data_IF_127320434730
#
_entry.id   IF_127320434730
#
_cell.length_a   1.000
_cell.length_b   1.000
_cell.length_c   1.000
_cell.angle_alpha   90.00
_cell.angle_beta   90.00
_cell.angle_gamma   90.00
#
_symmetry.space_group_name_H-M   'P 1'
#
loop_
_entity.id
_entity.type
_entity.pdbx_description
1 polymer ?
#
# COMPACT_ATOMS: atom_id res chain seq x y z
N UNK A 1 18.44 -38.74 -7.56
CA UNK A 1 18.80 -37.55 -6.64
C UNK A 1 20.11 -37.01 -6.98
N UNK A 2 20.27 -35.78 -7.65
CA UNK A 2 21.04 -34.75 -7.24
C UNK A 2 20.21 -33.56 -7.14
N UNK A 3 21.34 -33.01 -6.06
CA UNK A 3 21.42 -31.33 -5.59
C UNK A 3 20.05 -30.14 -6.33
N UNK A 4 19.11 -30.54 -5.43
CA UNK A 4 18.29 -29.45 -4.80
C UNK A 4 18.76 -28.19 -3.94
N UNK A 5 19.77 -28.46 -3.56
CA UNK A 5 21.08 -27.66 -2.53
C UNK A 5 21.63 -26.83 -3.27
N UNK A 6 22.54 -26.99 -4.44
CA UNK A 6 23.06 -26.77 -5.53
C UNK A 6 22.38 -25.09 -6.48
N UNK A 7 20.75 -25.21 -6.74
CA UNK A 7 20.29 -24.71 -6.70
C UNK A 7 19.76 -23.46 -6.06
N UNK A 8 19.56 -23.62 -4.77
CA UNK A 8 19.61 -22.75 -4.12
C UNK A 8 20.37 -21.74 -3.58
N UNK A 9 21.99 -22.13 -3.62
CA UNK A 9 22.80 -21.58 -3.07
C UNK A 9 23.62 -20.74 -4.34
N UNK A 10 22.99 -21.33 -5.60
CA UNK A 10 23.55 -20.49 -6.96
C UNK A 10 22.27 -19.01 -6.92
N UNK A 11 21.06 -19.44 -6.21
CA UNK A 11 19.82 -18.37 -6.23
C UNK A 11 20.08 -17.27 -5.53
N UNK A 12 20.96 -17.75 -4.25
CA UNK A 12 21.54 -17.09 -3.01
C UNK A 12 22.56 -16.16 -3.46
N UNK A 13 23.71 -16.51 -4.53
CA UNK A 13 24.83 -16.12 -4.83
C UNK A 13 24.30 -14.70 -5.87
N UNK A 14 23.39 -15.02 -6.86
CA UNK A 14 22.62 -14.10 -7.74
C UNK A 14 22.44 -12.92 -6.88
N UNK A 15 21.14 -13.23 -5.93
CA UNK A 15 20.38 -12.04 -5.35
C UNK A 15 21.56 -11.44 -4.30
N UNK A 16 22.46 -12.40 -3.81
CA UNK A 16 23.46 -11.40 -3.26
C UNK A 16 24.52 -10.37 -4.04
N UNK A 17 24.74 -10.60 -5.17
CA UNK A 17 25.37 -9.90 -5.84
C UNK A 17 24.49 -8.84 -6.79
N UNK A 18 23.63 -9.14 -6.39
CA UNK A 18 22.79 -7.65 -7.27
C UNK A 18 22.33 -6.81 -6.30
N UNK A 19 22.53 -7.38 -4.95
CA UNK A 19 22.73 -6.49 -3.61
C UNK A 19 24.26 -5.92 -3.55
N UNK A 20 24.66 -5.07 -4.24
CA UNK A 20 26.29 -4.68 -4.19
C UNK A 20 25.38 -3.51 -3.66
N UNK A 21 25.92 -2.65 -2.42
CA UNK A 21 26.21 -1.57 -1.60
C UNK A 21 26.26 -0.55 -2.36
N UNK A 22 26.08 0.27 -2.62
CA UNK A 22 26.40 1.94 -3.53
C UNK A 22 27.66 2.41 -2.19
N UNK A 23 28.90 2.52 -2.67
CA UNK A 23 30.02 2.77 -1.85
C UNK A 23 30.26 3.91 -1.10
N UNK A 24 28.93 4.81 -1.18
CA UNK A 24 28.33 5.72 -0.41
C UNK A 24 27.64 6.45 0.65
N UNK A 25 27.51 4.92 1.72
CA UNK A 25 27.03 4.70 2.63
C UNK A 25 27.59 4.75 3.88
N UNK A 26 27.74 6.21 4.91
CA UNK A 26 28.74 5.81 5.81
C UNK A 26 28.69 4.47 6.87
N UNK A 27 29.87 4.33 7.40
CA UNK A 27 30.20 2.99 7.91
C UNK A 27 29.00 2.98 9.18
N UNK A 28 28.14 2.26 9.35
CA UNK A 28 27.40 1.62 9.93
C UNK A 28 28.19 -0.35 10.24
N UNK A 29 28.80 -0.88 11.33
CA UNK A 29 29.45 -1.72 11.49
C UNK A 29 27.88 -2.88 11.79
N UNK A 30 27.14 -3.34 10.81
CA UNK A 30 26.69 -4.60 11.58
C UNK A 30 27.32 -5.76 11.20
N UNK A 31 26.37 -6.74 11.97
CA UNK A 31 27.62 -8.16 12.37
C UNK A 31 27.56 -8.87 10.97
N UNK A 32 28.46 -9.71 10.46
CA UNK A 32 28.83 -10.79 9.26
C UNK A 32 27.52 -11.61 9.32
N UNK A 33 26.84 -11.56 10.53
CA UNK A 33 25.80 -12.71 10.00
C UNK A 33 24.38 -11.66 10.05
N UNK A 34 24.24 -10.97 9.44
CA UNK A 34 22.85 -9.41 9.34
C UNK A 34 22.40 -9.40 8.03
N UNK A 35 21.00 -9.92 7.95
CA UNK A 35 20.08 -9.44 6.51
C UNK A 35 20.26 -8.06 6.65
N UNK A 36 20.75 -7.21 6.12
CA UNK A 36 20.35 -5.77 5.95
C UNK A 36 19.21 -5.56 4.62
N UNK A 37 18.36 -4.75 5.30
CA UNK A 37 17.27 -4.04 4.01
C UNK A 37 17.69 -2.26 3.73
N UNK A 38 17.43 -2.11 2.90
CA UNK A 38 17.96 -0.79 2.50
C UNK A 38 16.63 -0.51 1.40
N UNK A 39 15.64 -0.04 1.59
CA UNK A 39 14.44 0.10 0.76
C UNK A 39 13.25 0.84 1.21
N UNK A 40 11.99 1.46 0.21
CA UNK A 40 11.02 1.06 0.55
C UNK A 40 10.12 0.34 1.22
N UNK A 41 9.19 0.30 2.24
CA UNK A 41 8.65 -0.62 2.24
C UNK A 41 7.41 -1.17 1.93
N UNK A 42 7.09 -0.13 0.86
CA UNK A 42 6.07 -0.30 -0.43
C UNK A 42 6.67 -1.88 -1.42
N UNK A 43 8.01 -1.94 -1.76
CA UNK A 43 9.00 -2.41 -2.13
C UNK A 43 9.06 -3.93 -1.48
N UNK A 44 8.49 -4.39 -0.07
CA UNK A 44 8.33 -5.26 0.54
C UNK A 44 7.35 -5.98 0.50
N UNK A 45 6.46 -4.88 0.33
CA UNK A 45 4.59 -4.93 0.52
C UNK A 45 4.40 -5.79 -0.96
N UNK A 46 4.98 -5.51 -1.89
CA UNK A 46 4.78 -5.94 -3.52
C UNK A 46 4.99 -7.51 -3.83
N UNK A 47 5.72 -7.90 -2.42
CA UNK A 47 6.51 -9.68 -2.48
C UNK A 47 5.16 -10.15 -2.05
N UNK A 48 4.12 -9.90 -1.12
CA UNK A 48 2.98 -10.69 -0.57
C UNK A 48 2.13 -11.01 -1.44
N UNK A 49 1.39 -12.53 -1.37
CA UNK A 49 0.56 -12.59 -1.98
C UNK A 49 -0.54 -13.61 -0.97
N UNK A 50 -0.37 -12.89 0.15
CA UNK A 50 -1.71 -13.08 1.39
C UNK A 50 -2.84 -11.64 2.17
N UNK A 51 -3.50 -12.40 2.51
CA UNK A 51 -4.58 -11.68 2.93
C UNK A 51 -4.27 -10.53 4.32
N UNK A 52 -3.76 -10.49 5.02
CA UNK A 52 -2.87 -10.21 5.89
C UNK A 52 -1.12 -10.74 5.11
N UNK A 53 -0.19 -9.52 4.54
CA UNK A 53 1.02 -9.79 3.90
C UNK A 53 2.09 -10.00 4.79
N UNK A 54 2.16 -11.40 4.95
CA UNK A 54 3.66 -11.96 5.58
C UNK A 54 4.64 -10.92 5.01
N UNK A 55 4.87 -9.91 5.90
CA UNK A 55 5.56 -8.37 5.52
C UNK A 55 7.23 -9.06 5.73
N UNK A 56 7.47 -9.46 4.66
CA UNK A 56 8.90 -10.46 4.21
C UNK A 56 10.18 -9.79 4.14
N UNK A 57 11.34 -9.98 4.70
CA UNK A 57 12.58 -8.69 3.92
C UNK A 57 13.18 -10.36 4.61
N UNK A 58 13.95 -10.56 3.24
CA UNK A 58 14.29 -12.11 2.57
C UNK A 58 13.57 -13.17 3.53
N UNK A 59 13.99 -14.04 4.35
CA UNK A 59 13.25 -15.20 5.05
C UNK A 59 13.07 -14.78 6.49
N UNK A 60 13.34 -13.53 6.29
CA UNK A 60 12.53 -12.91 8.01
C UNK A 60 11.22 -12.11 7.64
N UNK A 61 10.35 -12.22 8.77
CA UNK A 61 9.00 -12.22 8.67
C UNK A 61 9.28 -10.76 9.82
N UNK A 62 8.58 -10.06 9.18
CA UNK A 62 8.22 -8.69 9.90
C UNK A 62 6.66 -8.70 11.14
N UNK A 63 7.13 -9.19 12.39
CA UNK A 63 5.78 -9.10 13.25
C UNK A 63 4.95 -7.93 13.04
N UNK A 64 3.49 -8.55 13.03
CA UNK A 64 2.30 -6.93 13.10
C UNK A 64 2.34 -6.47 14.65
N UNK A 65 2.39 -5.27 15.12
CA UNK A 65 2.94 -4.69 15.68
C UNK A 65 3.86 -5.13 16.74
N UNK A 66 4.79 -5.05 16.49
CA UNK A 66 5.81 -5.56 16.44
C UNK A 66 6.94 -4.24 16.36
N UNK A 67 8.08 -3.28 17.45
CA UNK A 67 8.64 -2.05 17.27
C UNK A 67 9.65 -2.80 16.37
N UNK A 68 9.96 -2.53 15.40
CA UNK A 68 11.86 -2.31 15.02
C UNK A 68 12.55 -0.99 14.67
N UNK A 69 13.73 -1.11 15.46
CA UNK A 69 14.70 -0.17 15.00
C UNK A 69 15.16 0.11 13.68
N UNK A 70 14.83 1.03 13.17
CA UNK A 70 15.01 1.52 11.78
C UNK A 70 15.91 2.82 11.30
N UNK A 71 17.08 2.83 10.75
CA UNK A 71 17.61 4.28 10.07
C UNK A 71 16.62 4.50 9.08
N UNK A 72 15.92 5.66 9.24
CA UNK A 72 15.18 6.57 7.92
C UNK A 72 15.89 7.53 7.38
N UNK A 73 15.65 7.60 5.83
CA UNK A 73 15.64 8.72 5.25
C UNK A 73 14.71 9.38 4.35
N UNK A 74 13.94 10.61 3.94
CA UNK A 74 13.26 10.97 2.45
C UNK A 74 13.27 10.16 1.78
N UNK A 75 12.08 9.41 0.91
CA UNK A 75 12.68 8.81 0.04
C UNK A 75 12.50 10.06 -1.23
N UNK A 76 13.35 9.95 -2.06
CA UNK A 76 13.79 10.73 -3.59
C UNK A 76 13.07 9.68 -4.76
N UNK A 77 12.15 8.70 -4.60
CA UNK A 77 12.17 7.89 -5.59
C UNK A 77 10.61 8.30 -6.04
N UNK A 78 11.08 8.25 -7.79
CA UNK A 78 10.18 8.76 -8.46
C UNK A 78 9.73 7.54 -9.51
N UNK A 79 8.69 7.11 -9.08
CA UNK A 79 7.55 6.47 -9.53
C UNK A 79 7.28 6.66 -11.19
N UNK A 80 7.17 5.30 -11.90
CA UNK A 80 7.74 5.39 -13.77
C UNK A 80 6.20 6.22 -13.91
N UNK A 81 6.01 7.51 -14.80
CA UNK A 81 4.77 8.00 -14.96
C UNK A 81 4.23 7.44 -16.42
N UNK A 82 4.66 6.28 -16.77
CA UNK A 82 4.00 5.38 -17.83
C UNK A 82 4.39 3.87 -17.73
N UNK A 83 2.98 3.13 -18.27
CA UNK A 83 3.44 1.85 -18.33
C UNK A 83 3.69 1.27 -19.71
N UNK A 84 4.77 0.48 -20.29
CA UNK A 84 4.99 -0.20 -21.14
C UNK A 84 4.04 -1.04 -21.53
N UNK A 85 4.03 -0.94 -23.58
CA UNK A 85 3.36 -2.11 -23.69
C UNK A 85 3.82 -3.39 -23.39
N UNK A 86 2.56 -4.00 -23.31
CA UNK A 86 2.78 -5.91 -22.57
C UNK A 86 2.97 -5.82 -21.16
N UNK A 87 2.71 -4.72 -20.85
CA UNK A 87 2.41 -4.64 -19.27
C UNK A 87 1.11 -5.25 -18.41
N UNK A 88 1.08 -5.72 -17.75
CA UNK A 88 0.31 -6.70 -16.66
C UNK A 88 0.01 -5.82 -15.56
N UNK A 89 -1.93 -5.57 -15.87
CA UNK A 89 -2.06 -4.56 -14.71
C UNK A 89 -3.45 -5.25 -14.09
N UNK A 90 -3.35 -4.54 -12.83
CA UNK A 90 -4.80 -4.93 -12.05
C UNK A 90 -5.38 -3.86 -11.56
N UNK A 91 -6.64 -3.24 -12.15
CA UNK A 91 -7.51 -2.38 -11.55
C UNK A 91 -8.34 -2.88 -10.37
N UNK A 92 -8.55 -2.43 -9.56
CA UNK A 92 -9.12 -2.56 -8.06
C UNK A 92 -9.95 -1.14 -7.80
N UNK A 93 -10.25 -1.70 -6.62
CA UNK A 93 -11.56 -0.38 -6.41
C UNK A 93 -10.98 -0.66 -4.48
N UNK A 94 -11.00 0.63 -4.39
CA UNK A 94 -10.78 0.15 -2.59
C UNK A 94 -11.33 0.96 -1.84
N UNK A 95 -12.13 0.83 -0.71
CA UNK A 95 -13.20 1.09 -0.17
C UNK A 95 -12.38 2.26 1.37
N UNK A 96 -13.44 3.19 1.41
CA UNK A 96 -12.96 3.90 2.87
C UNK A 96 -14.54 4.73 3.53
N UNK A 97 -14.77 4.77 4.11
CA UNK A 97 -15.92 5.22 4.95
C UNK A 97 -15.29 6.17 5.73
N UNK A 98 -15.69 7.84 5.27
CA UNK A 98 -15.02 9.21 5.68
C UNK A 98 -15.90 9.85 6.56
N UNK A 99 -15.58 10.04 8.42
CA UNK A 99 -16.78 10.50 9.16
C UNK A 99 -16.33 11.89 8.69
N UNK A 100 -17.40 12.79 9.02
CA UNK A 100 -18.03 13.82 9.46
C UNK A 100 -17.20 15.58 8.78
N UNK A 101 -17.79 15.96 7.75
CA UNK A 101 -16.97 16.92 6.60
C UNK A 101 -17.86 17.51 5.70
N UNK A 102 -17.17 18.24 4.79
CA UNK A 102 -17.34 18.39 3.12
C UNK A 102 -17.21 17.20 2.20
N UNK A 103 -16.60 16.53 2.41
CA UNK A 103 -16.72 15.32 2.13
C UNK A 103 -16.77 13.85 2.73
N UNK A 104 -17.86 14.04 3.65
CA UNK A 104 -18.52 12.34 4.23
C UNK A 104 -19.45 11.65 3.36
N UNK A 105 -18.75 10.59 3.74
CA UNK A 105 -19.87 9.52 2.94
C UNK A 105 -18.82 8.08 2.81
N UNK A 106 -19.23 7.20 1.73
CA UNK A 106 -18.61 6.23 1.08
C UNK A 106 -17.50 6.83 -0.08
N UNK A 107 -15.78 6.53 0.27
CA UNK A 107 -15.16 6.66 -0.60
C UNK A 107 -14.18 5.83 -1.24
N UNK A 108 -14.64 5.43 -2.77
CA UNK A 108 -14.26 4.72 -3.09
C UNK A 108 -12.91 4.74 -4.27
N UNK A 109 -11.93 4.35 -4.04
CA UNK A 109 -10.63 4.89 -4.70
C UNK A 109 -10.37 3.65 -5.65
N UNK A 110 -10.25 4.20 -7.17
CA UNK A 110 -10.06 3.51 -8.29
C UNK A 110 -8.49 3.42 -8.10
N UNK A 111 -7.79 2.29 -8.06
CA UNK A 111 -6.22 2.42 -8.20
C UNK A 111 -5.85 1.40 -9.33
N UNK A 112 -4.98 1.22 -9.84
CA UNK A 112 -3.89 0.48 -10.63
C UNK A 112 -2.68 0.00 -10.21
N UNK A 113 -2.24 -1.20 -10.38
CA UNK A 113 -0.51 -2.08 -9.56
C UNK A 113 -0.28 -2.93 -11.25
N UNK A 114 0.93 -2.74 -11.23
CA UNK A 114 1.33 -3.71 -12.62
C UNK A 114 1.72 -5.05 -11.95
N UNK A 115 1.14 -6.17 -12.48
CA UNK A 115 1.17 -7.42 -11.86
C UNK A 115 2.62 -8.29 -11.84
N UNK A 116 3.66 -7.62 -11.97
CA UNK A 116 5.16 -7.93 -12.09
C UNK A 116 5.46 -8.34 -10.44
N UNK A 117 4.56 -7.76 -9.83
CA UNK A 117 5.01 -8.09 -8.21
C UNK A 117 3.65 -8.50 -7.75
N UNK A 118 3.51 -9.03 -6.72
CA UNK A 118 2.59 -9.47 -5.59
C UNK A 118 1.84 -8.39 -4.99
N UNK A 119 0.96 -8.08 -5.67
CA UNK A 119 -0.03 -7.00 -5.69
C UNK A 119 -0.47 -6.22 -4.40
N UNK A 120 -0.98 -7.42 -3.36
CA UNK A 120 -2.02 -8.06 -2.09
C UNK A 120 -1.31 -6.63 -1.42
N UNK A 121 -0.06 -6.52 -0.86
CA UNK A 121 0.50 -6.03 -0.15
C UNK A 121 0.58 -4.33 -0.34
N UNK A 122 0.71 -4.29 -1.47
CA UNK A 122 0.65 -2.65 -2.00
C UNK A 122 -0.61 -1.90 -2.26
N UNK A 123 -1.58 -2.90 -2.18
CA UNK A 123 -3.46 -2.37 -2.14
C UNK A 123 -3.58 -2.02 -0.06
N UNK A 124 -3.08 -2.97 0.30
CA UNK A 124 -2.97 -3.44 1.63
C UNK A 124 -2.51 -1.83 2.06
N UNK A 125 -1.27 -1.39 2.24
CA UNK A 125 -0.83 -0.67 2.72
C UNK A 125 -1.63 0.99 2.31
N UNK A 126 -2.28 0.86 1.41
CA UNK A 126 -3.30 2.30 1.49
C UNK A 126 -4.03 2.10 2.67
N UNK A 127 -4.55 0.99 3.28
CA UNK A 127 -4.70 0.96 4.64
C UNK A 127 -6.62 0.73 4.36
N UNK A 128 -7.31 0.12 3.21
CA UNK A 128 -8.90 0.62 2.80
C UNK A 128 -9.62 0.05 3.53
N UNK A 129 -11.05 -0.18 4.12
CA UNK A 129 -11.81 -1.09 5.15
C UNK A 129 -11.54 -2.45 3.90
N UNK A 130 -11.90 -2.34 2.83
CA UNK A 130 -12.16 -3.83 1.32
C UNK A 130 -11.73 -2.99 0.24
N UNK A 131 -11.36 -3.93 -0.43
CA UNK A 131 -10.84 -3.74 -1.81
C UNK A 131 -10.88 -4.66 -2.59
N UNK A 132 -11.28 -4.25 -3.95
CA UNK A 132 -11.52 -5.87 -4.95
C UNK A 132 -11.21 -5.39 -5.89
N UNK A 133 -10.23 -6.44 -6.46
CA UNK A 133 -9.77 -5.99 -7.82
C UNK A 133 -11.40 -6.80 -9.29
N UNK A 134 -11.12 -5.35 -9.79
CA UNK A 134 -11.69 -5.25 -11.03
C UNK A 134 -11.59 -5.98 -12.19
N UNK A 135 -10.39 -6.03 -12.19
CA UNK A 135 -9.93 -7.19 -13.59
C UNK A 135 -8.71 -7.07 -13.84
N UNK A 136 -7.82 -7.67 -14.46
CA UNK A 136 -6.53 -7.80 -15.26
C UNK A 136 -6.52 -7.77 -16.51
N UNK A 137 -5.94 -6.69 -17.21
CA UNK A 137 -5.63 -6.23 -18.27
C UNK A 137 -4.13 -6.50 -18.45
N UNK A 138 -3.58 -7.00 -19.77
CA UNK A 138 -2.57 -6.07 -20.40
C UNK A 138 -2.68 -4.68 -21.21
N UNK A 139 -1.75 -3.71 -21.21
CA UNK A 139 -1.94 -2.88 -22.28
C UNK A 139 -1.19 -3.05 -23.76
N UNK A 140 -1.63 -3.00 -24.43
CA UNK A 140 -1.43 -3.19 -25.82
C UNK A 140 -0.33 -1.71 -26.60
N UNK A 141 -0.31 -0.73 -25.83
CA UNK A 141 0.40 0.38 -25.86
C UNK A 141 1.02 1.07 -24.67
N UNK A 142 1.99 1.84 -25.12
CA UNK A 142 2.38 3.02 -23.98
C UNK A 142 1.01 3.83 -23.16
N UNK A 143 1.07 3.39 -22.41
CA UNK A 143 -0.04 4.64 -21.27
C UNK A 143 0.37 5.21 -19.97
N UNK A 144 -0.54 6.14 -19.87
CA UNK A 144 -0.23 6.52 -18.25
C UNK A 144 -0.50 5.71 -16.98
N UNK A 145 0.18 5.67 -15.80
CA UNK A 145 -0.46 4.75 -15.14
C UNK A 145 -1.52 4.48 -14.36
N UNK A 146 -2.20 5.89 -14.27
CA UNK A 146 -3.65 6.00 -14.20
C UNK A 146 -4.60 6.15 -15.22
N UNK A 147 -4.36 5.54 -16.47
CA UNK A 147 -5.06 5.12 -17.95
C UNK A 147 -6.42 4.55 -17.45
N UNK A 148 -6.43 3.55 -16.55
CA UNK A 148 -7.33 2.66 -16.71
C UNK A 148 -8.58 2.96 -15.50
N UNK A 149 -7.93 3.68 -14.14
CA UNK A 149 -8.57 4.30 -13.18
C UNK A 149 -9.24 5.67 -13.73
N UNK A 150 -8.96 6.41 -14.75
CA UNK A 150 -9.37 7.42 -15.06
C UNK A 150 -11.08 7.25 -16.08
N UNK A 151 -10.48 5.70 -17.06
CA UNK A 151 -11.16 5.31 -17.78
C UNK A 151 -12.39 4.78 -16.82
N UNK A 152 -12.20 4.02 -15.86
CA UNK A 152 -13.08 3.55 -15.17
C UNK A 152 -14.39 4.69 -14.52
N UNK A 153 -13.31 5.55 -14.29
CA UNK A 153 -14.35 6.98 -12.69
C UNK A 153 -15.70 7.64 -13.99
N UNK A 154 -14.88 7.84 -15.81
CA UNK A 154 -16.09 8.36 -16.53
C UNK A 154 -16.66 7.26 -16.87
N UNK A 155 -16.55 6.37 -16.56
CA UNK A 155 -17.79 5.19 -16.76
C UNK A 155 -18.63 5.21 -15.73
N UNK A 156 -18.57 5.61 -14.73
CA UNK A 156 -19.08 5.52 -13.48
C UNK A 156 -19.69 6.86 -13.00
N UNK A 157 -19.24 8.04 -13.28
CA UNK A 157 -19.74 9.61 -13.49
C UNK A 157 -20.76 9.71 -14.19
N UNK A 158 -21.27 8.76 -15.14
CA UNK A 158 -22.38 9.05 -16.15
C UNK A 158 -23.83 8.52 -15.75
N UNK A 159 -23.92 7.69 -14.36
CA UNK A 159 -25.31 7.43 -13.87
C UNK A 159 -25.29 6.27 -12.48
N UNK A 160 -24.01 5.87 -12.45
CA UNK A 160 -23.98 4.80 -10.91
C UNK A 160 -23.80 5.41 -9.94
N UNK A 161 -23.01 6.52 -9.45
CA UNK A 161 -22.98 7.03 -8.38
C UNK A 161 -24.06 7.74 -7.78
N UNK A 162 -24.83 8.27 -8.43
CA UNK A 162 -25.91 8.99 -8.09
C UNK A 162 -27.23 8.00 -7.61
N UNK A 163 -27.44 6.53 -8.30
CA UNK A 163 -28.34 5.84 -8.49
C UNK A 163 -27.96 5.14 -6.90
N UNK A 164 -26.31 4.67 -6.68
CA UNK A 164 -26.31 3.93 -5.80
C UNK A 164 -26.44 4.76 -4.59
N UNK A 165 -26.43 6.00 -4.71
CA UNK A 165 -26.18 7.03 -3.04
C UNK A 165 -27.81 7.21 -2.81
N UNK A 166 -28.42 7.47 -4.07
CA UNK A 166 -29.72 7.22 -3.26
C UNK A 166 -30.22 6.00 -2.87
N UNK A 167 -30.28 4.58 -3.24
CA UNK A 167 -30.28 3.46 -3.04
C UNK A 167 -29.97 2.86 -1.63
N UNK A 168 -28.80 3.67 -0.78
CA UNK A 168 -27.86 2.92 0.14
C UNK A 168 -28.05 4.09 1.55
N UNK A 169 -28.84 5.70 0.74
CA UNK A 169 -28.60 6.71 1.39
C UNK A 169 -27.91 7.30 1.85
N UNK A 170 -26.79 6.94 1.45
CA UNK A 170 -24.92 7.31 1.47
C UNK A 170 -24.33 8.10 0.46
N UNK A 171 -23.69 8.87 0.52
CA UNK A 171 -23.24 9.89 -0.26
C UNK A 171 -21.72 9.16 -1.00
N UNK A 172 -21.60 8.27 -2.24
CA UNK A 172 -20.55 7.53 -2.79
C UNK A 172 -19.79 8.72 -3.45
N UNK A 173 -18.54 8.96 -3.46
CA UNK A 173 -17.68 9.70 -3.87
C UNK A 173 -16.87 8.22 -4.56
N UNK A 174 -16.48 8.34 -6.35
CA UNK A 174 -15.67 7.19 -6.74
C UNK A 174 -14.13 8.48 -7.54
N UNK A 175 -13.48 8.35 -7.03
CA UNK A 175 -12.07 8.78 -7.72
C UNK A 175 -10.81 7.93 -7.75
N UNK A 176 -9.82 8.33 -8.09
CA UNK A 176 -8.69 7.70 -8.49
C UNK A 176 -7.48 8.40 -7.37
N UNK A 177 -7.99 9.41 -6.69
CA UNK A 177 -7.35 9.72 -5.21
C UNK A 177 -7.35 8.98 -4.12
N UNK A 178 -6.50 8.59 -3.25
CA UNK A 178 -6.50 8.40 -2.28
C UNK A 178 -6.84 9.31 -1.17
N UNK A 179 -8.16 9.44 0.00
CA UNK A 179 -8.00 10.10 0.86
C UNK A 179 -6.77 10.63 1.80
N UNK A 180 -6.93 11.78 2.17
CA UNK A 180 -5.68 12.43 3.17
C UNK A 180 -5.71 11.21 4.71
N UNK A 181 -4.57 11.20 4.56
CA UNK A 181 -4.22 9.97 5.60
C UNK A 181 -4.87 10.38 7.20
N UNK A 182 -5.11 11.57 7.70
CA UNK A 182 -5.64 11.86 8.73
C UNK A 182 -7.43 11.20 8.77
N UNK A 183 -7.99 11.71 7.70
CA UNK A 183 -9.19 10.67 7.53
C UNK A 183 -9.19 8.89 7.19
N UNK A 184 -8.65 8.29 7.24
CA UNK A 184 -8.10 7.40 6.97
C UNK A 184 -7.84 6.54 8.67
N UNK A 185 -7.11 7.26 9.13
CA UNK A 185 -6.80 7.45 10.65
C UNK A 185 -7.97 7.27 11.21
N UNK A 186 -8.60 8.35 11.30
CA UNK A 186 -10.05 8.73 11.89
C UNK A 186 -10.63 7.50 11.79
N UNK A 187 -11.13 7.03 10.29
CA UNK A 187 -11.95 5.90 9.94
C UNK A 187 -11.52 4.62 10.86
N UNK A 188 -9.90 4.44 10.93
CA UNK A 188 -9.89 3.07 11.45
C UNK A 188 -9.76 2.88 13.12
N UNK A 189 -9.79 4.36 13.56
CA UNK A 189 -10.09 4.61 15.30
C UNK A 189 -11.56 4.01 15.55
N UNK A 190 -12.28 4.54 14.33
CA UNK A 190 -14.15 4.40 14.35
C UNK A 190 -14.45 3.07 13.53
N UNK A 191 -13.55 2.49 13.28
CA UNK A 191 -14.00 1.11 12.66
C UNK A 191 -15.18 0.33 12.91
N UNK A 192 -15.10 -0.01 14.19
CA UNK A 192 -16.23 -1.11 14.93
C UNK A 192 -17.98 -0.06 14.55
N UNK A 193 -18.14 1.50 14.28
CA UNK A 193 -19.27 2.03 14.09
C UNK A 193 -19.57 1.69 12.71
N UNK A 194 -18.75 0.98 11.65
CA UNK A 194 -19.03 0.37 10.30
C UNK A 194 -19.35 -1.05 10.32
N UNK A 195 -19.19 -1.59 11.18
CA UNK A 195 -18.99 -3.18 11.11
C UNK A 195 -20.40 -3.73 10.89
N UNK A 196 -21.28 -3.39 11.40
CA UNK A 196 -23.13 -3.52 11.34
C UNK A 196 -23.36 -3.12 10.04
N UNK A 197 -22.93 -2.37 8.72
CA UNK A 197 -23.08 -1.71 7.69
C UNK A 197 -22.35 -2.47 6.66
N UNK A 198 -21.05 -3.44 6.79
CA UNK A 198 -19.94 -3.47 5.99
C UNK A 198 -20.60 -4.27 5.16
N UNK A 199 -21.27 -4.85 4.88
CA UNK A 199 -21.73 -6.02 4.05
C UNK A 199 -22.49 -4.92 2.62
N UNK A 200 -23.29 -3.95 3.23
CA UNK A 200 -23.86 -2.92 2.44
C UNK A 200 -22.39 -1.97 1.72
N UNK A 201 -21.83 -1.56 2.22
CA UNK A 201 -20.62 -1.10 1.99
C UNK A 201 -19.69 -1.51 0.65
N UNK A 202 -19.47 -2.97 0.92
CA UNK A 202 -18.90 -4.61 -0.10
C UNK A 202 -19.82 -4.16 -1.44
N UNK A 203 -21.33 -4.63 -1.30
CA UNK A 203 -22.22 -4.88 -2.37
C UNK A 203 -21.98 -3.39 -3.45
N UNK A 204 -21.69 -2.61 -2.45
CA UNK A 204 -21.53 -0.88 -3.40
C UNK A 204 -19.96 -0.78 -4.21
N UNK A 205 -19.27 -1.36 -3.59
CA UNK A 205 -17.83 -1.31 -4.14
C UNK A 205 -18.01 -2.41 -5.41
N UNK A 206 -18.84 -3.52 -5.01
CA UNK A 206 -19.08 -5.05 -5.98
C UNK A 206 -19.70 -4.23 -6.97
N UNK A 207 -20.94 -3.65 -7.22
CA UNK A 207 -22.12 -2.88 -8.74
C UNK A 207 -20.70 -2.55 -9.03
N UNK A 208 -19.78 -1.39 -8.56
CA UNK A 208 -18.78 -0.27 -8.90
C UNK A 208 -18.09 -1.04 -10.01
N UNK A 209 -17.50 -2.13 -9.24
CA UNK A 209 -15.93 -2.92 -10.26
C UNK A 209 -16.74 -4.10 -10.93
N UNK A 210 -18.39 -4.12 -11.16
CA UNK A 210 -18.65 -5.46 -12.25
C UNK A 210 -18.61 -4.24 -13.07
N UNK A 211 -19.49 -2.69 -12.90
CA UNK A 211 -19.65 -1.64 -13.87
C UNK A 211 -18.64 -1.31 -14.45
N UNK A 212 -17.71 -1.39 -13.73
CA UNK A 212 -15.65 -0.83 -14.77
C UNK A 212 -15.47 -2.05 -15.17
N UNK A 213 -15.24 -3.39 -14.78
CA UNK A 213 -14.69 -4.35 -15.55
C UNK A 213 -15.98 -4.27 -16.71
N UNK A 214 -17.37 -4.91 -17.32
CA UNK A 214 -17.83 -4.61 -17.86
C UNK A 214 -17.96 -3.73 -19.09
N UNK A 215 -17.70 -2.36 -18.88
CA UNK A 215 -17.15 -0.99 -19.65
C UNK A 215 -16.01 -1.22 -20.30
N UNK A 216 -14.90 -1.33 -19.66
CA UNK A 216 -13.69 -1.42 -19.89
C UNK A 216 -13.65 -2.95 -21.14
N UNK A 217 -14.08 -4.01 -20.60
CA UNK A 217 -13.88 -5.02 -21.52
C UNK A 217 -14.98 -4.94 -22.86
N UNK A 218 -15.82 -4.49 -22.48
CA UNK A 218 -16.69 -4.21 -23.65
C UNK A 218 -15.88 -2.68 -24.74
N UNK A 219 -15.22 -2.07 -24.37
CA UNK A 219 -14.33 -1.16 -25.12
C UNK A 219 -12.99 -1.13 -24.94
N UNK A 220 -12.84 -2.42 -25.03
CA UNK A 220 -10.94 -3.36 -24.82
C UNK A 220 -10.21 -2.69 -25.98
N UNK A 221 -11.06 -3.51 -27.61
CA UNK A 221 -9.89 -2.96 -28.28
C UNK A 221 -9.78 -1.79 -28.51
N UNK A 222 -10.43 -0.27 -28.23
CA UNK A 222 -10.81 1.21 -28.22
C UNK A 222 -9.50 1.58 -27.15
N UNK A 223 -9.47 1.33 -25.89
CA UNK A 223 -8.81 1.42 -24.99
C UNK A 223 -7.44 0.72 -25.34
N UNK A 224 -7.58 -0.05 -26.47
CA UNK A 224 -5.52 -0.83 -26.42
C UNK A 224 -5.44 -1.81 -25.25
N UNK A 225 -6.30 -2.29 -24.82
CA UNK A 225 -6.40 -3.50 -23.92
C UNK A 225 -6.91 -4.38 -24.09
N UNK A 226 -5.81 -6.11 -23.67
CA UNK A 226 -6.92 -7.11 -23.57
C UNK A 226 -7.00 -7.65 -22.03
N UNK A 227 -8.09 -7.83 -22.26
CA UNK A 227 -8.84 -8.54 -20.93
C UNK A 227 -8.05 -10.21 -20.32
N UNK A 228 -7.38 -10.23 -19.52
CA UNK A 228 -6.85 -11.67 -19.30
C UNK A 228 -8.03 -12.52 -17.87
N UNK A 229 -8.10 -11.81 -16.68
CA UNK A 229 -9.40 -11.64 -16.03
C UNK A 229 -10.23 -11.00 -15.73
N UNK A 230 -11.31 -11.38 -15.59
CA UNK A 230 -12.40 -10.86 -14.65
C UNK A 230 -12.28 -11.02 -13.55
N UNK A 231 -13.28 -10.51 -12.68
CA UNK A 231 -13.72 -9.85 -10.78
C UNK A 231 -14.31 -10.90 -9.87
N UNK A 232 -14.36 -12.23 -10.77
CA UNK A 232 -15.50 -12.98 -9.98
C UNK A 232 -15.39 -13.35 -8.86
N UNK A 233 -14.00 -13.55 -8.06
CA UNK A 233 -13.37 -14.01 -7.29
C UNK A 233 -12.11 -13.23 -6.56
N UNK A 234 -11.79 -12.07 -6.50
CA UNK A 234 -10.57 -11.45 -6.00
C UNK A 234 -10.97 -10.00 -5.48
N UNK A 235 -10.42 -10.46 -3.96
CA UNK A 235 -11.01 -9.51 -2.96
C UNK A 235 -10.18 -9.36 -1.58
N UNK A 236 -9.94 -8.31 -1.19
CA UNK A 236 -9.38 -7.95 -0.14
C UNK A 236 -9.80 -7.44 0.74
N UNK A 237 -10.43 -8.04 1.89
CA UNK A 237 -10.76 -7.42 3.34
C UNK A 237 -9.76 -6.77 4.29
N UNK A 238 -9.88 -5.71 5.15
CA UNK A 238 -8.31 -5.90 6.28
C UNK A 238 -9.44 -6.48 7.21
N UNK A 239 -8.18 -7.17 8.25
CA UNK A 239 -8.94 -7.59 9.63
C UNK A 239 -9.68 -5.91 10.06
N UNK A 240 -10.95 -6.26 10.85
CA UNK A 240 -11.38 -5.02 11.17
C UNK A 240 -10.81 -4.41 12.60
N UNK A 241 -10.01 -4.31 13.20
CA UNK A 241 -9.60 -4.19 13.86
C UNK A 241 -9.48 -2.86 14.37
N UNK A 242 -9.79 -2.15 15.59
CA UNK A 242 -9.73 -0.52 15.81
C UNK A 242 -8.33 -0.22 16.05
N UNK A 243 -8.16 0.87 15.64
CA UNK A 243 -6.70 1.39 15.85
C UNK A 243 -6.69 2.33 17.61
N UNK A 244 -6.01 1.03 18.20
CA UNK A 244 -5.22 1.58 19.42
C UNK A 244 -4.45 2.51 19.48
N UNK A 245 -4.33 3.83 18.67
CA UNK A 245 -3.43 4.62 18.78
C UNK A 245 -3.78 6.02 19.68
N UNK A 246 -3.41 6.66 20.64
CA UNK A 246 -3.48 7.77 21.55
C UNK A 246 -3.36 9.03 20.24
N UNK A 247 -4.21 10.21 20.97
CA UNK A 247 -4.49 11.19 20.18
C UNK A 247 -3.12 12.30 19.47
N UNK A 248 -2.27 12.16 20.62
CA UNK A 248 -0.46 12.27 20.18
C UNK A 248 0.25 12.06 19.32
N UNK A 249 -0.28 10.86 19.12
CA UNK A 249 0.45 9.73 17.78
C UNK A 249 0.58 10.60 16.43
N UNK A 250 -0.54 11.27 15.67
CA UNK A 250 -0.99 11.50 14.44
C UNK A 250 -0.05 12.57 13.82
N UNK A 251 0.69 13.84 15.04
CA UNK A 251 0.89 15.23 14.56
C UNK A 251 1.83 15.53 13.68
N UNK A 252 3.03 14.44 14.32
CA UNK A 252 4.59 14.61 13.67
C UNK A 252 4.83 14.91 12.75
N UNK A 253 3.93 15.04 11.13
CA UNK A 253 4.77 14.98 10.16
C UNK A 253 5.55 16.14 9.71
N UNK A 254 4.88 17.45 9.86
CA UNK A 254 5.69 18.73 9.83
C UNK A 254 6.47 19.27 10.59
N UNK A 255 6.34 18.85 12.09
CA UNK A 255 7.78 18.89 12.82
C UNK A 255 8.82 17.99 12.62
N UNK A 256 8.71 16.53 12.15
CA UNK A 256 9.90 15.78 11.36
C UNK A 256 10.34 16.44 10.49
N UNK A 257 9.11 16.31 9.51
CA UNK A 257 10.16 17.59 8.19
C UNK A 257 10.55 18.43 8.24
N UNK A 258 10.47 19.58 9.35
CA UNK A 258 11.08 20.77 10.14
C UNK A 258 12.56 20.39 10.36
N UNK A 259 12.70 18.93 10.67
CA UNK A 259 13.41 18.11 11.89
C UNK A 259 14.95 17.54 10.23
N UNK A 260 14.04 17.01 9.61
CA UNK A 260 14.70 16.48 8.46
C UNK A 260 14.87 17.26 7.30
N UNK A 261 16.42 17.76 6.74
CA UNK A 261 16.55 18.54 5.65
C UNK A 261 16.91 16.97 4.79
N UNK A 262 16.55 16.90 3.18
CA UNK A 262 16.81 16.13 2.23
C UNK A 262 18.17 15.51 2.30
N UNK A 263 18.87 14.42 2.71
CA UNK A 263 20.20 13.47 2.95
C UNK A 263 20.15 13.38 4.13
N UNK A 264 19.01 13.79 5.20
CA UNK A 264 19.36 13.25 6.69
C UNK A 264 18.85 11.67 7.29
N UNK A 265 19.61 11.10 7.68
CA UNK A 265 19.46 10.24 8.37
C UNK A 265 18.77 9.98 9.94
N UNK A 266 17.68 9.21 9.95
CA UNK A 266 16.71 9.35 11.06
C UNK A 266 16.93 8.41 12.25
N UNK A 267 17.18 8.02 13.64
CA UNK A 267 17.73 6.69 14.41
C UNK A 267 15.67 6.69 14.26
N UNK A 268 15.27 5.42 14.75
CA UNK A 268 13.55 5.41 15.07
C UNK A 268 12.92 4.22 14.62
N UNK A 269 11.89 4.00 15.14
CA UNK A 269 10.97 2.92 15.74
C UNK A 269 10.40 2.44 14.71
N UNK A 270 10.07 2.05 13.74
CA UNK A 270 9.05 1.33 13.33
C UNK A 270 7.85 0.09 13.50
N UNK A 271 6.77 0.38 13.12
CA UNK A 271 6.07 -0.36 13.84
C UNK A 271 4.95 -0.49 12.46
N UNK A 272 4.30 -1.76 12.03
CA UNK A 272 3.33 -2.04 10.62
C UNK A 272 2.06 -2.50 11.84
N UNK A 273 1.20 -2.19 11.80
CA UNK A 273 0.24 -2.37 12.13
C UNK A 273 -0.79 -3.46 11.73
N UNK A 274 -1.98 -3.65 12.15
CA UNK A 274 -2.80 -4.95 10.94
C UNK A 274 -3.46 -4.00 10.06
N UNK A 275 -3.55 -3.09 9.88
CA UNK A 275 -4.35 -2.44 8.97
C UNK A 275 -3.66 -2.35 7.65
N UNK A 276 -2.04 -2.27 8.10
CA UNK A 276 -1.51 -1.81 6.76
C UNK A 276 -0.82 -0.24 6.48
N UNK A 277 -0.88 0.35 8.11
CA UNK A 277 -0.73 1.55 8.22
C UNK A 277 1.09 1.47 9.41
N UNK A 278 1.92 2.36 8.51
CA UNK A 278 3.04 1.99 9.03
C UNK A 278 3.50 3.27 10.46
N UNK A 279 3.77 2.74 11.29
CA UNK A 279 3.88 3.67 12.60
C UNK A 279 5.25 4.49 12.47
N UNK A 280 5.91 5.86 12.45
CA UNK A 280 6.90 5.93 12.31
C UNK A 280 7.30 6.90 14.06
N UNK A 281 8.00 6.64 14.91
CA UNK A 281 8.74 6.97 16.12
C UNK A 281 9.92 7.22 16.15
N UNK A 282 10.30 8.54 15.89
CA UNK A 282 11.73 9.35 16.19
C UNK A 282 11.98 9.85 17.12
N UNK A 283 12.80 9.89 18.14
CA UNK A 283 13.10 10.97 19.39
C UNK A 283 13.92 12.68 18.32
N UNK A 284 12.98 13.15 18.65
CA UNK A 284 13.54 14.72 18.93
C UNK A 284 13.78 15.86 19.74
N UNK A 285 14.94 15.76 19.55
CA UNK A 285 15.37 16.80 20.56
C UNK A 285 15.18 18.40 20.72
N UNK A 286 14.05 19.18 21.79
CA UNK A 286 13.28 19.76 21.74
C UNK A 286 12.16 20.34 21.48
N UNK A 287 11.20 18.83 21.05
CA UNK A 287 9.64 19.00 21.70
C UNK A 287 9.22 18.54 22.83
N UNK A 288 9.08 19.41 23.93
CA UNK A 288 8.76 18.88 24.71
C UNK A 288 7.93 17.30 25.83
N UNK A 289 7.85 16.61 24.62
CA UNK A 289 7.59 15.27 25.00
C UNK A 289 8.28 14.23 24.47
N UNK A 290 10.25 14.87 23.74
CA UNK A 290 11.17 13.85 23.66
C UNK A 290 10.79 12.90 22.00
N UNK A 291 9.54 12.70 21.61
CA UNK A 291 9.24 11.94 20.30
C UNK A 291 8.24 12.68 19.49
N UNK A 292 8.79 12.17 18.06
CA UNK A 292 7.44 12.84 16.80
C UNK A 292 6.93 11.25 16.51
N UNK A 293 5.78 11.51 16.53
CA UNK A 293 5.28 9.90 15.87
C UNK A 293 4.35 10.48 14.55
N UNK A 294 4.65 9.54 13.88
CA UNK A 294 4.17 9.68 12.04
C UNK A 294 3.52 8.75 11.53
N UNK A 295 2.45 8.52 11.17
CA UNK A 295 1.82 7.44 10.79
C UNK A 295 1.28 7.50 9.16
N UNK A 296 2.29 6.70 8.54
CA UNK A 296 2.17 6.53 6.82
C UNK A 296 1.55 5.38 5.84
N UNK A 297 1.31 4.98 5.12
CA UNK A 297 1.30 3.94 3.94
C UNK A 297 2.32 3.90 3.65
N UNK A 298 3.78 3.67 3.96
CA UNK A 298 4.49 3.21 3.92
C UNK A 298 5.63 3.84 2.58
N UNK A 299 5.46 5.12 2.53
CA UNK A 299 6.01 5.90 1.39
C UNK A 299 6.42 6.64 1.20
N UNK A 300 6.72 7.36 2.01
CA UNK A 300 7.46 8.72 2.77
C UNK A 300 9.10 8.43 2.69
N UNK A 301 9.38 7.06 3.15
CA UNK A 301 10.90 6.74 3.97
C UNK A 301 11.74 5.93 3.33
N UNK A 302 12.57 5.65 2.64
CA UNK A 302 13.43 4.79 2.60
C UNK A 302 13.83 4.33 4.36
N UNK A 303 13.95 2.53 3.94
CA UNK A 303 14.47 2.54 5.64
C UNK A 303 15.36 1.69 5.48
N UNK A 304 16.71 1.54 6.28
CA UNK A 304 17.47 0.60 6.64
C UNK A 304 17.68 -0.07 8.36
N UNK A 305 17.41 -1.31 7.91
CA UNK A 305 16.83 -2.01 8.68
C UNK A 305 17.82 -3.69 9.02
N UNK A 306 18.50 -4.23 9.64
CA UNK A 306 19.24 -5.14 9.85
C UNK A 306 18.42 -6.22 10.95
N UNK A 307 18.73 -7.49 10.79
CA UNK A 307 18.11 -8.58 11.47
C UNK A 307 19.38 -9.69 11.85
N UNK A 308 19.37 -9.95 13.02
CA UNK A 308 20.55 -11.05 12.90
C UNK A 308 19.95 -12.58 12.40
N UNK A 309 21.02 -12.71 11.89
CA UNK A 309 20.95 -14.52 10.96
C UNK A 309 21.13 -15.34 12.25
N UNK A 310 20.89 -15.07 13.19
CA UNK A 310 21.98 -16.14 14.32
C UNK A 310 20.67 -16.50 15.26
N UNK A 311 20.11 -17.95 14.74
CA UNK A 311 18.75 -19.01 15.82
C UNK A 311 17.46 -19.17 14.50
N UNK A 312 17.65 -19.48 13.31
CA UNK A 312 16.74 -20.11 12.42
C UNK A 312 17.18 -21.52 12.14
#
# INVERSE_FOLDING_TARGET
MMDSSNNLERRLRMFLSEIQPNPRSSTSSFPASSLIFDGTLDEVFGGVNDYIPDVRIGFHEIGVGIPYHVYARISERSYPKRRKKGAVVALYAALYVLPEGSDTGLHIKLGSHSLYFYTAGLIWSQAPLYAKIIGVFIIDEERHMEYLEKRCKKYIEKSLAKLVGEEYKERVTVDTSTPKTEYIINMWRNVEKFKERIEEYISIVNRIAERCFNRISKDAEKLKVRVLYGSSDMWFTLPMHPLRINEGYVSGLQELFKVIRGGDIISSELTVLPNGLCMFKAPIKNLGNGEAIYIDRCRIFHYTLSFSLVGV
#
